data_IF_758899449611
#
_entry.id   IF_758899449611
#
_cell.length_a   1.000
_cell.length_b   1.000
_cell.length_c   1.000
_cell.angle_alpha   90.00
_cell.angle_beta   90.00
_cell.angle_gamma   90.00
#
_symmetry.space_group_name_H-M   'P 1'
#
loop_
_entity.id
_entity.type
_entity.pdbx_description
1 polymer ?
#
# COMPACT_ATOMS: atom_id res chain seq x y z
N UNK A 1 -12.23 2.21 16.72
CA UNK A 1 -11.17 2.56 15.92
C UNK A 1 -12.34 2.48 14.49
N UNK A 2 -12.33 4.02 13.53
CA UNK A 2 -12.92 3.75 12.25
C UNK A 2 -11.96 3.25 11.31
N UNK A 3 -12.24 1.76 11.06
CA UNK A 3 -10.94 1.37 9.97
C UNK A 3 -10.89 1.39 8.54
N UNK A 4 -12.35 1.97 8.20
CA UNK A 4 -12.18 2.67 6.93
C UNK A 4 -11.61 3.75 6.92
N UNK A 5 -12.08 4.77 7.86
CA UNK A 5 -11.28 6.32 7.85
C UNK A 5 -9.41 6.16 7.95
N UNK A 6 -9.08 5.33 8.97
CA UNK A 6 -7.68 4.87 8.71
C UNK A 6 -7.28 4.36 7.64
N UNK A 7 -8.05 3.60 7.08
CA UNK A 7 -7.61 2.71 5.72
C UNK A 7 -7.34 4.14 4.82
N UNK A 8 -8.44 4.76 4.62
CA UNK A 8 -8.34 6.66 3.62
C UNK A 8 -7.52 7.12 3.76
N UNK A 9 -7.00 7.74 5.08
CA UNK A 9 -5.83 8.19 5.95
C UNK A 9 -4.38 7.62 5.35
N UNK A 10 -4.11 6.50 5.07
CA UNK A 10 -3.20 5.78 5.06
C UNK A 10 -2.51 5.43 3.86
N UNK A 11 -3.61 5.44 2.94
CA UNK A 11 -3.76 5.46 1.57
C UNK A 11 -3.31 6.85 1.19
N UNK A 12 -4.12 7.85 1.21
CA UNK A 12 -4.25 9.51 1.10
C UNK A 12 -2.65 10.02 1.58
N UNK A 13 -1.91 9.87 2.59
CA UNK A 13 -1.43 10.47 3.36
C UNK A 13 -0.08 10.07 3.55
N UNK A 14 -0.22 8.72 4.04
CA UNK A 14 1.03 7.83 4.80
C UNK A 14 1.71 6.81 3.78
N UNK A 15 1.22 6.71 2.80
CA UNK A 15 1.50 5.38 1.79
C UNK A 15 2.66 6.32 0.94
N UNK A 16 2.05 8.05 0.46
CA UNK A 16 2.46 8.87 -0.42
C UNK A 16 4.10 9.27 0.19
N UNK A 17 3.72 9.61 1.40
CA UNK A 17 4.84 10.27 2.33
C UNK A 17 6.42 8.86 2.48
N UNK A 18 5.98 7.89 2.58
CA UNK A 18 6.38 6.74 2.38
C UNK A 18 7.38 6.42 1.45
N UNK A 19 6.44 6.60 0.72
CA UNK A 19 6.96 6.07 -1.51
C UNK A 19 7.95 7.41 -1.48
N UNK A 20 8.01 8.63 -0.94
CA UNK A 20 8.88 9.53 -1.23
C UNK A 20 10.05 9.33 -0.36
N UNK A 21 9.96 9.03 0.89
CA UNK A 21 11.47 8.40 1.79
C UNK A 21 11.83 7.29 1.17
N UNK A 22 11.32 6.67 0.77
CA UNK A 22 11.95 5.08 0.23
C UNK A 22 12.18 5.02 -1.32
N UNK A 23 11.69 6.00 -1.88
CA UNK A 23 12.44 6.45 -3.61
C UNK A 23 11.57 5.80 -4.67
N UNK A 24 10.70 5.27 -3.89
CA UNK A 24 9.50 4.09 -4.98
C UNK A 24 8.21 3.85 -4.12
N UNK A 25 7.41 3.03 -5.68
CA UNK A 25 5.79 3.00 -4.83
C UNK A 25 6.13 1.57 -4.22
N UNK A 26 5.15 1.92 -3.13
CA UNK A 26 4.85 0.89 -2.14
C UNK A 26 3.23 0.27 -2.50
N UNK A 27 2.57 0.79 -3.32
CA UNK A 27 1.31 1.35 -3.10
C UNK A 27 0.36 1.59 -4.50
N UNK A 28 -0.63 1.23 -4.31
CA UNK A 28 -1.36 1.76 -5.24
C UNK A 28 -2.05 3.30 -5.61
N UNK A 29 -1.90 3.97 -6.41
CA UNK A 29 -1.67 5.54 -6.20
C UNK A 29 -3.43 5.60 -6.06
N UNK A 30 -3.92 6.62 -4.63
CA UNK A 30 -4.96 6.74 -4.14
C UNK A 30 -5.34 7.91 -5.36
N UNK A 31 -6.72 8.11 -5.12
CA UNK A 31 -7.70 9.32 -5.73
C UNK A 31 -8.66 9.90 -5.16
N UNK A 32 -9.15 9.38 -4.82
CA UNK A 32 -10.67 9.75 -3.79
C UNK A 32 -10.97 8.92 -3.06
N UNK A 33 -12.10 9.23 -1.22
CA UNK A 33 -12.84 8.37 -1.22
C UNK A 33 -13.79 9.11 -0.38
N UNK A 34 -15.01 8.44 -0.58
CA UNK A 34 -15.96 9.11 0.48
C UNK A 34 -16.27 8.48 1.30
N UNK A 35 -17.15 9.22 3.06
CA UNK A 35 -17.07 9.06 4.14
C UNK A 35 -18.65 8.14 4.32
N UNK A 36 -19.60 9.30 3.55
CA UNK A 36 -20.32 8.77 3.37
C UNK A 36 -20.91 7.58 2.67
N UNK A 37 -20.55 7.23 1.37
CA UNK A 37 -21.06 6.04 0.76
C UNK A 37 -19.79 4.81 1.14
N UNK A 38 -18.60 4.90 2.28
CA UNK A 38 -17.36 4.13 2.12
C UNK A 38 -16.93 3.78 1.24
N UNK A 39 -16.54 4.73 0.00
CA UNK A 39 -15.61 4.12 -1.24
C UNK A 39 -14.70 4.83 -0.93
N UNK A 40 -13.49 3.74 -1.87
CA UNK A 40 -11.74 4.39 -2.10
C UNK A 40 -11.99 3.92 -3.61
N UNK A 41 -11.38 5.08 -4.14
CA UNK A 41 -11.06 4.99 -5.50
C UNK A 41 -9.43 4.85 -5.61
N UNK A 42 -9.13 4.63 -6.29
CA UNK A 42 -7.24 3.96 -6.30
C UNK A 42 -7.04 3.46 -7.74
N UNK A 43 -5.69 3.45 -8.39
CA UNK A 43 -4.92 2.79 -9.59
C UNK A 43 -5.52 1.26 -9.97
N UNK A 44 -6.09 1.16 -10.80
CA UNK A 44 -6.51 -0.23 -11.44
C UNK A 44 -5.17 -0.78 -11.91
N UNK A 45 -4.34 -1.65 -11.03
CA UNK A 45 -2.98 -2.52 -10.95
C UNK A 45 -2.95 -3.60 -12.42
N UNK A 46 -4.36 -3.58 -12.98
CA UNK A 46 -4.85 -4.38 -13.74
C UNK A 46 -3.62 -4.31 -14.72
N UNK A 47 -3.19 -3.08 -15.25
CA UNK A 47 -2.33 -2.38 -16.54
C UNK A 47 -1.04 -2.63 -15.85
N UNK A 48 -0.69 -2.61 -15.04
CA UNK A 48 0.07 -3.34 -14.08
C UNK A 48 0.75 -4.32 -14.24
N UNK A 49 0.04 -5.33 -14.27
CA UNK A 49 0.38 -6.75 -14.78
C UNK A 49 -0.06 -7.50 -13.21
N UNK A 50 -0.59 -7.11 -12.21
CA UNK A 50 -0.79 -7.36 -10.56
C UNK A 50 -1.74 -7.72 -10.53
N UNK A 51 -2.07 -9.54 -9.89
CA UNK A 51 -2.92 -10.52 -10.42
C UNK A 51 -3.07 -10.74 -8.91
N UNK A 52 -4.47 -10.94 -8.58
CA UNK A 52 -5.17 -11.49 -7.42
C UNK A 52 -4.19 -13.38 -7.18
N UNK A 53 -3.22 -13.41 -6.66
CA UNK A 53 -2.77 -15.01 -6.38
C UNK A 53 -3.83 -15.77 -5.50
N UNK A 54 -3.65 -16.60 -6.09
CA UNK A 54 -4.59 -17.81 -5.53
C UNK A 54 -3.85 -18.84 -4.40
N UNK A 55 -4.57 -18.61 -3.48
CA UNK A 55 -3.69 -19.27 -2.26
C UNK A 55 -3.59 -20.88 -2.08
N UNK A 56 -3.96 -22.15 -3.36
CA UNK A 56 -3.68 -22.82 -3.84
C UNK A 56 -2.23 -23.27 -4.46
N UNK A 57 -1.56 -22.51 -4.66
CA UNK A 57 -0.23 -22.02 -5.48
C UNK A 57 0.81 -21.68 -4.45
N UNK A 58 0.68 -21.18 -3.64
CA UNK A 58 1.56 -20.43 -2.83
C UNK A 58 2.05 -19.13 -3.35
N UNK A 59 3.36 -18.45 -2.38
CA UNK A 59 4.36 -17.89 -3.23
C UNK A 59 5.49 -18.14 -3.48
N UNK A 60 6.52 -18.27 -4.39
CA UNK A 60 7.36 -18.51 -5.11
C UNK A 60 8.24 -17.85 -4.11
N UNK A 61 9.62 -17.99 -4.38
CA UNK A 61 10.81 -16.88 -3.90
C UNK A 61 10.99 -16.07 -3.95
N UNK A 62 10.80 -15.66 -5.08
CA UNK A 62 11.35 -13.86 -5.90
C UNK A 62 9.71 -13.20 -5.28
N UNK A 63 7.98 -13.73 -5.14
CA UNK A 63 7.19 -13.17 -4.71
C UNK A 63 7.16 -12.97 -2.80
N UNK A 64 7.95 -13.90 -2.34
CA UNK A 64 8.24 -13.71 -0.67
C UNK A 64 9.41 -12.67 -0.69
N UNK A 65 10.55 -12.46 -1.84
CA UNK A 65 11.88 -11.57 -1.58
C UNK A 65 10.88 -9.89 -1.55
N UNK A 66 9.91 -10.08 -2.87
CA UNK A 66 9.08 -8.69 -3.16
C UNK A 66 8.16 -8.30 -2.29
N UNK A 67 7.47 -9.34 -1.17
CA UNK A 67 6.74 -8.87 -0.06
C UNK A 67 7.63 -8.75 0.82
N UNK A 68 8.96 -9.44 1.30
CA UNK A 68 9.33 -8.53 2.35
C UNK A 68 10.22 -7.50 2.37
N UNK A 69 10.75 -7.29 1.08
CA UNK A 69 10.78 -6.14 1.19
C UNK A 69 10.01 -4.68 1.08
N UNK A 70 8.77 -4.95 0.29
CA UNK A 70 8.15 -3.36 0.73
C UNK A 70 7.46 -3.47 2.29
N UNK A 71 7.28 -4.79 2.48
CA UNK A 71 7.02 -5.08 4.52
C UNK A 71 8.24 -3.96 4.93
N UNK A 72 9.40 -4.32 4.67
CA UNK A 72 10.78 -3.79 5.09
C UNK A 72 10.87 -2.35 4.93
N UNK A 73 10.52 -1.66 3.91
CA UNK A 73 10.44 -0.08 3.20
C UNK A 73 9.00 0.43 3.60
N UNK A 74 7.73 -0.11 3.91
CA UNK A 74 6.99 0.04 4.67
C UNK A 74 7.30 0.39 5.94
N UNK A 75 7.83 -0.48 6.97
CA UNK A 75 7.99 -0.44 8.09
C UNK A 75 9.11 0.50 8.70
N UNK A 76 10.36 0.66 7.48
CA UNK A 76 11.49 1.50 7.80
C UNK A 76 11.17 3.37 7.39
N UNK A 77 9.72 3.49 6.60
CA UNK A 77 9.38 4.84 6.73
C UNK A 77 8.61 5.05 7.63
N UNK A 78 7.71 3.96 8.02
CA UNK A 78 6.78 4.38 9.50
C UNK A 78 7.66 4.80 10.49
N UNK A 79 8.61 4.31 10.50
CA UNK A 79 9.31 4.51 11.66
C UNK A 79 10.27 6.20 11.49
N UNK A 80 10.70 6.04 10.70
CA UNK A 80 11.19 7.40 9.86
C UNK A 80 9.92 8.96 10.20
N UNK A 81 9.02 8.40 9.89
CA UNK A 81 7.75 9.71 10.00
C UNK A 81 7.28 9.90 11.45
N UNK A 82 7.37 8.45 12.12
CA UNK A 82 7.41 8.74 13.91
C UNK A 82 8.25 9.42 14.63
N UNK A 83 9.39 9.24 13.90
CA UNK A 83 10.30 9.95 14.61
C UNK A 83 10.61 11.71 13.85
N UNK A 84 10.04 11.98 13.18
CA UNK A 84 10.12 13.47 13.05
C UNK A 84 8.73 14.25 13.84
#
# INVERSE_FOLDING_TARGET
MNIFETEAIMLRDIVPWIEEAVGHKIGPKFYYYSETDRILIMEDLAFSQFVNRKLDGGMSDEDVIMVLEMLADFHAGSVLLHEK
#
